data_IF_069832423983
#
_entry.id   IF_069832423983
#
_cell.length_a   1.000
_cell.length_b   1.000
_cell.length_c   1.000
_cell.angle_alpha   90.00
_cell.angle_beta   90.00
_cell.angle_gamma   90.00
#
_symmetry.space_group_name_H-M   'P 1'
#
loop_
_entity.id
_entity.type
_entity.pdbx_description
1 polymer ?
#
# COMPACT_ATOMS: atom_id res chain seq x y z
N UNK A 1 8.20 23.65 9.56
CA UNK A 1 7.47 22.10 8.49
C UNK A 1 8.55 20.92 8.41
N UNK A 2 8.17 19.69 8.82
CA UNK A 2 9.28 18.70 8.49
C UNK A 2 9.39 18.28 7.35
N UNK A 3 10.45 18.03 7.01
CA UNK A 3 11.23 17.75 5.74
C UNK A 3 10.22 16.41 5.49
N UNK A 4 8.82 16.73 4.63
CA UNK A 4 9.08 14.89 4.02
C UNK A 4 9.77 14.61 2.67
N UNK A 5 10.29 13.21 2.93
CA UNK A 5 10.77 13.08 1.83
C UNK A 5 9.71 12.94 0.44
N UNK A 6 10.14 13.12 -0.66
CA UNK A 6 9.11 13.00 -1.72
C UNK A 6 8.47 11.57 -1.66
N UNK A 7 6.97 11.60 -1.23
CA UNK A 7 5.98 10.79 -1.40
C UNK A 7 6.37 10.12 -2.43
N UNK A 8 6.47 8.26 -2.80
CA UNK A 8 6.46 7.78 -3.60
C UNK A 8 5.79 7.48 -4.40
N UNK A 9 4.84 7.41 -4.18
CA UNK A 9 3.09 7.41 -4.51
C UNK A 9 3.13 7.77 -6.09
N UNK A 10 3.61 8.88 -6.37
CA UNK A 10 3.59 9.53 -7.77
C UNK A 10 3.89 8.98 -8.80
N UNK A 11 5.50 8.19 -8.51
CA UNK A 11 6.38 7.31 -9.18
C UNK A 11 5.96 6.18 -9.19
N UNK A 12 4.94 5.51 -8.32
CA UNK A 12 4.15 4.48 -8.14
C UNK A 12 3.13 4.29 -8.95
N UNK A 13 2.27 5.80 -9.19
CA UNK A 13 1.29 5.40 -10.25
C UNK A 13 1.65 5.65 -11.49
N UNK A 14 2.52 6.51 -11.87
CA UNK A 14 3.27 6.59 -12.93
C UNK A 14 3.55 4.83 -13.48
N UNK A 15 3.77 3.92 -12.76
CA UNK A 15 4.09 2.73 -12.91
C UNK A 15 3.07 1.82 -13.20
N UNK A 16 2.16 1.67 -12.04
CA UNK A 16 1.24 0.87 -12.19
C UNK A 16 0.37 1.11 -13.06
N UNK A 17 -0.05 2.53 -13.57
CA UNK A 17 -1.28 3.02 -14.19
C UNK A 17 -1.12 3.45 -15.54
N UNK A 18 -0.10 2.29 -16.43
CA UNK A 18 -0.06 2.60 -17.67
C UNK A 18 -1.06 1.94 -18.66
N UNK A 19 -1.30 0.72 -17.99
CA UNK A 19 -2.58 -0.27 -18.71
C UNK A 19 -2.11 -1.08 -18.87
N UNK A 20 -3.16 -2.71 -18.91
CA UNK A 20 -2.95 -3.83 -18.45
C UNK A 20 -1.36 -4.35 -19.21
N UNK A 21 -1.07 -4.00 -20.47
CA UNK A 21 0.06 -4.69 -20.82
C UNK A 21 1.75 -3.88 -20.56
N UNK A 22 1.43 -2.99 -19.97
CA UNK A 22 2.16 -2.06 -20.12
C UNK A 22 3.05 -1.72 -18.35
N UNK A 23 1.79 -2.05 -17.58
CA UNK A 23 2.47 -1.69 -15.86
C UNK A 23 3.17 -2.39 -15.77
N UNK A 24 3.70 -1.57 -14.36
CA UNK A 24 4.99 -2.25 -14.21
C UNK A 24 4.87 -2.73 -12.78
N UNK A 25 5.34 -3.44 -12.37
CA UNK A 25 5.55 -4.22 -11.08
C UNK A 25 5.94 -3.20 -10.05
N UNK A 26 6.25 -2.83 -8.67
CA UNK A 26 6.71 -2.05 -7.89
C UNK A 26 7.23 -2.99 -6.76
N UNK A 27 8.19 -2.61 -5.85
CA UNK A 27 8.45 -3.80 -5.00
C UNK A 27 7.96 -3.69 -3.27
N UNK A 28 8.07 -4.43 -2.81
CA UNK A 28 7.58 -4.28 -1.40
C UNK A 28 7.64 -3.08 -0.66
N UNK A 29 8.59 -2.16 -0.63
CA UNK A 29 8.74 -1.01 -0.16
C UNK A 29 8.55 0.17 -0.93
N UNK A 30 8.35 0.05 -2.15
CA UNK A 30 7.72 1.58 -3.27
C UNK A 30 6.06 1.39 -2.62
N UNK A 31 5.80 0.02 -2.26
CA UNK A 31 3.91 -0.40 -2.33
C UNK A 31 3.83 -0.11 -1.09
N UNK A 32 4.44 -0.07 0.17
CA UNK A 32 4.50 0.49 1.71
C UNK A 32 4.37 1.21 1.74
N UNK A 33 5.91 2.19 1.40
CA UNK A 33 5.91 3.94 1.86
C UNK A 33 4.61 4.69 0.43
N UNK A 34 4.07 3.87 -0.85
CA UNK A 34 3.39 4.61 -1.71
C UNK A 34 2.04 4.48 -0.58
N UNK A 35 1.43 3.49 -0.05
CA UNK A 35 0.41 3.37 0.97
C UNK A 35 0.56 4.08 2.10
N UNK A 36 1.43 4.15 2.93
CA UNK A 36 1.86 5.21 3.93
C UNK A 36 1.70 6.89 3.90
N UNK A 37 2.15 6.90 2.36
CA UNK A 37 1.74 8.51 1.95
C UNK A 37 0.01 8.58 2.21
N UNK A 38 -0.73 7.97 1.64
CA UNK A 38 -2.30 7.53 1.29
C UNK A 38 -2.89 7.72 2.95
N UNK A 39 -2.05 6.77 4.11
CA UNK A 39 -2.93 6.51 4.97
C UNK A 39 -2.63 7.88 6.18
N UNK A 40 -1.37 8.13 5.90
CA UNK A 40 -0.77 9.74 6.45
C UNK A 40 -1.33 10.74 6.41
N UNK A 41 -2.66 10.85 5.04
CA UNK A 41 -3.24 12.18 4.65
C UNK A 41 -2.44 12.97 3.58
N UNK A 42 -1.17 12.24 2.92
CA UNK A 42 -0.34 13.05 1.33
C UNK A 42 -1.11 12.87 0.68
N UNK A 43 -1.88 12.15 0.10
CA UNK A 43 -2.37 11.79 -0.88
C UNK A 43 -3.78 12.65 -1.15
N UNK A 44 -3.96 13.32 -2.14
CA UNK A 44 -5.17 13.36 -2.54
C UNK A 44 -6.22 11.87 -2.51
N UNK A 45 -7.86 12.40 -2.48
CA UNK A 45 -8.77 11.80 -3.10
C UNK A 45 -8.43 10.61 -4.56
N UNK A 46 -7.98 11.40 -5.62
CA UNK A 46 -7.56 11.07 -6.84
C UNK A 46 -6.57 10.22 -7.04
N UNK A 47 -5.34 10.69 -6.11
CA UNK A 47 -3.84 9.77 -6.18
C UNK A 47 -4.42 8.49 -5.73
N UNK A 48 -5.00 8.41 -4.17
CA UNK A 48 -5.08 7.00 -3.62
C UNK A 48 -6.34 6.07 -4.19
N UNK A 49 -6.97 6.66 -4.97
CA UNK A 49 -8.10 6.11 -6.38
C UNK A 49 -7.23 5.40 -7.66
N UNK A 50 -6.33 6.14 -7.88
CA UNK A 50 -5.23 5.96 -9.18
C UNK A 50 -4.60 4.51 -8.44
N UNK A 51 -4.40 5.18 -7.38
CA UNK A 51 -2.97 3.70 -6.99
C UNK A 51 -3.60 2.68 -7.02
N UNK A 52 -4.90 2.62 -6.34
CA UNK A 52 -5.46 1.38 -5.42
C UNK A 52 -6.13 0.96 -6.75
N UNK A 53 -7.03 1.42 -7.64
CA UNK A 53 -7.30 0.53 -8.85
C UNK A 53 -6.47 0.65 -9.78
N UNK A 54 -5.28 1.04 -10.25
CA UNK A 54 -4.25 0.77 -10.86
C UNK A 54 -3.40 -0.53 -10.07
N UNK A 55 -3.26 -0.59 -9.02
CA UNK A 55 -2.85 -2.26 -8.89
C UNK A 55 -3.77 -2.85 -9.00
N UNK A 56 -5.77 -3.26 -8.84
CA UNK A 56 -6.55 -3.83 -8.79
C UNK A 56 -6.79 -4.26 -10.30
N UNK A 57 -6.25 -3.27 -11.35
CA UNK A 57 -6.33 -3.64 -13.25
C UNK A 57 -5.40 -4.34 -13.30
N UNK A 58 -3.88 -3.94 -12.66
CA UNK A 58 -2.78 -4.55 -12.95
C UNK A 58 -2.66 -5.96 -12.55
N UNK A 59 -3.27 -6.11 -11.34
CA UNK A 59 -3.31 -7.19 -10.70
C UNK A 59 -1.83 -7.04 -9.97
N UNK A 60 -2.36 -7.20 -8.08
CA UNK A 60 -0.87 -7.16 -7.52
C UNK A 60 -0.49 -7.77 -7.51
N UNK A 61 0.90 -7.96 -7.30
CA UNK A 61 1.86 -9.08 -7.15
C UNK A 61 2.18 -9.14 -5.55
N UNK A 62 2.45 -10.20 -4.87
CA UNK A 62 2.65 -10.63 -3.94
C UNK A 62 3.82 -9.57 -2.69
N UNK A 63 4.40 -9.06 -3.66
CA UNK A 63 5.47 -8.18 -2.68
C UNK A 63 4.86 -6.99 -2.97
N UNK A 64 3.88 -6.33 -3.67
CA UNK A 64 3.24 -5.10 -3.19
C UNK A 64 2.21 -5.38 -2.56
N UNK A 65 1.48 -6.82 -2.29
CA UNK A 65 0.49 -6.78 -1.60
C UNK A 65 0.86 -7.04 -0.31
N UNK A 66 2.35 -7.43 -0.23
CA UNK A 66 2.46 -7.53 1.52
C UNK A 66 3.50 -6.22 2.07
N UNK A 67 3.93 -5.35 0.93
CA UNK A 67 3.90 -3.83 1.22
C UNK A 67 2.97 -3.20 1.78
N UNK A 68 1.66 -3.17 0.97
CA UNK A 68 0.43 -2.31 1.51
C UNK A 68 0.22 -3.01 2.90
N UNK A 69 -0.20 -4.35 3.18
CA UNK A 69 -0.20 -4.64 4.18
C UNK A 69 0.28 -4.41 5.52
N UNK A 70 1.33 -4.13 5.44
CA UNK A 70 2.83 -3.61 6.34
C UNK A 70 2.33 -2.57 6.58
N UNK A 71 2.45 -1.76 5.79
CA UNK A 71 1.96 -0.13 6.12
C UNK A 71 0.83 -0.11 6.86
N UNK A 72 -0.34 -0.72 6.38
CA UNK A 72 -2.13 -0.98 7.78
C UNK A 72 -1.51 -1.17 8.57
N UNK A 73 -0.61 -2.72 8.71
CA UNK A 73 0.06 -2.76 10.29
C UNK A 73 0.49 -1.69 11.18
N UNK A 74 1.60 -1.21 10.39
CA UNK A 74 2.19 0.35 10.73
C UNK A 74 1.23 1.42 11.51
N UNK A 75 0.60 1.41 10.72
CA UNK A 75 -1.00 2.27 11.08
C UNK A 75 -1.61 2.18 12.07
N UNK A 76 -1.97 0.64 12.66
CA UNK A 76 -2.82 -0.02 13.22
C UNK A 76 -2.34 0.29 14.38
N UNK A 77 -3.45 0.05 15.44
CA UNK A 77 -3.33 0.23 16.89
C UNK A 77 -3.14 -1.42 17.02
N UNK A 78 -2.33 -1.94 17.55
CA UNK A 78 -1.18 -3.20 17.93
C UNK A 78 -2.05 -3.86 19.70
N UNK A 79 -2.61 -4.47 19.85
CA UNK A 79 -3.48 -4.60 21.15
C UNK A 79 -2.81 -6.06 21.43
N UNK A 80 -2.41 -6.56 22.49
CA UNK A 80 -2.19 -7.75 23.14
C UNK A 80 -3.45 -8.38 24.37
N UNK A 81 -4.09 -9.09 23.70
CA UNK A 81 -5.25 -10.19 24.31
C UNK A 81 -4.87 -10.81 25.35
N UNK A 82 -5.37 -10.67 26.76
CA UNK A 82 -4.82 -11.46 27.56
C UNK A 82 -5.89 -12.98 27.90
N UNK A 83 -5.31 -13.85 26.55
CA UNK A 83 -5.76 -15.44 26.40
C UNK A 83 -4.23 -16.41 25.84
N UNK A 84 -4.44 -17.23 26.44
CA UNK A 84 -3.29 -18.02 26.18
C UNK A 84 -2.81 -18.42 24.33
N UNK A 85 -4.08 -18.53 23.85
CA UNK A 85 -3.84 -18.60 22.01
C UNK A 85 -5.13 -17.65 21.57
N UNK A 86 -4.32 -17.02 20.16
CA UNK A 86 -5.12 -15.98 19.26
C UNK A 86 -4.51 -16.90 18.32
N UNK A 87 -6.64 -16.92 17.14
CA UNK A 87 -6.57 -17.28 16.16
C UNK A 87 -6.69 -16.18 15.36
N UNK A 88 -6.56 -16.35 14.10
CA UNK A 88 -6.49 -15.33 12.97
C UNK A 88 -7.12 -16.64 11.76
N UNK A 89 -8.70 -15.98 11.64
CA UNK A 89 -9.57 -16.76 10.35
C UNK A 89 -9.39 -16.05 9.11
N UNK A 90 -8.99 -16.51 8.35
CA UNK A 90 -8.78 -15.64 7.18
C UNK A 90 -9.36 -16.66 5.10
N UNK A 91 -10.49 -15.78 4.84
CA UNK A 91 -10.55 -16.27 4.00
C UNK A 91 -9.75 -16.42 2.70
N UNK A 92 -9.67 -17.39 1.57
CA UNK A 92 -8.87 -17.56 0.42
C UNK A 92 -8.88 -16.66 -0.53
#
# INVERSE_FOLDING_TARGET
>A
MPNHDPCVLESAIKRICTGPELSKDIGFADARDAMLCILDGQANDVQAALFLIGLRVKRETDDEFKGIQQAIIERSQIISASVDEVVVLSDP
#
